data_IF_127486458446
#
_entry.id   IF_127486458446
#
_cell.length_a   1.000
_cell.length_b   1.000
_cell.length_c   1.000
_cell.angle_alpha   90.00
_cell.angle_beta   90.00
_cell.angle_gamma   90.00
#
_symmetry.space_group_name_H-M   'P 1'
#
loop_
_entity.id
_entity.type
_entity.pdbx_description
1 polymer ?
#
# COMPACT_ATOMS: atom_id res chain seq x y z
N UNK A 1 -8.46 -15.60 -28.33
CA UNK A 1 -8.52 -14.13 -28.28
C UNK A 1 -9.26 -14.47 -26.64
N UNK A 2 -8.37 -13.60 -26.07
CA UNK A 2 -8.93 -14.26 -24.25
C UNK A 2 -9.94 -12.57 -24.30
N UNK A 3 -11.40 -13.26 -24.14
CA UNK A 3 -12.35 -12.05 -24.01
C UNK A 3 -12.59 -10.86 -23.01
N UNK A 4 -11.18 -10.94 -22.22
CA UNK A 4 -10.88 -9.86 -21.05
C UNK A 4 -9.46 -10.42 -20.81
N UNK A 5 -8.85 -9.20 -20.19
CA UNK A 5 -7.08 -9.41 -19.68
C UNK A 5 -7.78 -9.05 -18.32
N UNK A 6 -6.36 -9.31 -17.20
CA UNK A 6 -6.33 -9.40 -15.96
C UNK A 6 -6.48 -7.91 -15.58
N UNK A 7 -5.45 -6.79 -16.36
CA UNK A 7 -5.81 -5.32 -16.73
C UNK A 7 -7.36 -4.89 -16.96
N UNK A 8 -8.18 -5.37 -17.70
CA UNK A 8 -9.53 -4.94 -18.24
C UNK A 8 -10.85 -5.19 -16.75
N UNK A 9 -10.21 -6.54 -16.60
CA UNK A 9 -11.23 -7.26 -14.87
C UNK A 9 -10.77 -5.94 -14.30
N UNK A 10 -9.92 -5.54 -13.53
CA UNK A 10 -9.41 -4.86 -12.58
C UNK A 10 -10.31 -3.21 -12.54
N UNK A 11 -10.26 -3.52 -13.72
CA UNK A 11 -10.91 -1.96 -14.24
C UNK A 11 -12.09 -1.77 -14.03
N UNK A 12 -13.03 -2.96 -14.47
CA UNK A 12 -14.43 -3.21 -14.67
C UNK A 12 -15.18 -3.37 -13.08
N UNK A 13 -14.03 -4.04 -12.22
CA UNK A 13 -14.48 -3.84 -10.76
C UNK A 13 -14.59 -2.55 -10.01
N UNK A 14 -13.99 -1.54 -10.56
CA UNK A 14 -14.48 -0.38 -10.23
C UNK A 14 -16.02 -0.18 -9.81
N UNK A 15 -16.48 -0.59 -11.13
CA UNK A 15 -17.90 -0.18 -11.10
C UNK A 15 -18.73 -1.58 -10.70
N UNK A 16 -18.00 -2.35 -10.54
CA UNK A 16 -19.21 -3.82 -9.79
C UNK A 16 -19.03 -3.60 -8.44
N UNK A 17 -17.83 -3.71 -8.24
CA UNK A 17 -17.54 -3.82 -6.58
C UNK A 17 -17.32 -2.35 -5.92
N UNK A 18 -17.47 -1.44 -6.72
CA UNK A 18 -16.94 -0.18 -5.99
C UNK A 18 -15.54 0.09 -6.42
N UNK A 19 -15.07 1.48 -5.81
CA UNK A 19 -13.68 2.20 -5.79
C UNK A 19 -12.71 1.64 -5.27
N UNK A 20 -13.10 0.94 -4.10
CA UNK A 20 -12.15 0.11 -3.07
C UNK A 20 -11.70 -1.49 -3.51
N UNK A 21 -12.90 -2.07 -4.10
CA UNK A 21 -12.32 -3.46 -4.62
C UNK A 21 -11.52 -3.30 -5.80
N UNK A 22 -11.99 -2.25 -6.57
CA UNK A 22 -11.42 -1.69 -7.77
C UNK A 22 -10.24 -1.60 -7.79
N UNK A 23 -9.46 -0.63 -6.80
CA UNK A 23 -8.59 -0.31 -6.49
C UNK A 23 -7.05 -1.35 -5.93
N UNK A 24 -7.85 -2.57 -5.15
CA UNK A 24 -7.28 -3.43 -4.40
C UNK A 24 -6.94 -4.22 -5.58
N UNK A 25 -8.12 -4.86 -6.34
CA UNK A 25 -7.66 -5.15 -8.26
C UNK A 25 -6.72 -5.01 -8.39
N UNK A 26 -6.76 -3.62 -8.68
CA UNK A 26 -5.92 -2.84 -9.53
C UNK A 26 -4.57 -2.75 -9.44
N UNK A 27 -3.80 -2.85 -8.07
CA UNK A 27 -2.56 -2.98 -7.45
C UNK A 27 -2.39 -4.42 -7.44
N UNK A 28 -3.11 -5.20 -6.78
CA UNK A 28 -3.04 -7.02 -7.34
C UNK A 28 -2.21 -7.65 -8.72
N UNK A 29 -3.29 -6.52 -9.76
CA UNK A 29 -2.73 -6.72 -11.02
C UNK A 29 -1.58 -6.15 -10.93
N UNK A 30 -0.84 -5.03 -10.90
CA UNK A 30 -0.10 -4.12 -11.40
C UNK A 30 1.10 -5.30 -10.38
N UNK A 31 1.01 -5.56 -9.36
CA UNK A 31 2.68 -5.92 -8.90
C UNK A 31 2.04 -7.45 -9.31
N UNK A 32 1.43 -8.41 -9.69
CA UNK A 32 1.68 -9.79 -11.02
C UNK A 32 2.49 -9.50 -12.21
N UNK A 33 1.74 -7.95 -12.58
CA UNK A 33 2.47 -7.32 -13.86
C UNK A 33 4.24 -7.30 -13.46
N UNK A 34 4.58 -6.42 -12.56
CA UNK A 34 5.71 -6.02 -12.43
C UNK A 34 6.63 -7.58 -11.88
N UNK A 35 6.21 -8.62 -11.32
CA UNK A 35 6.64 -9.97 -10.98
C UNK A 35 7.09 -10.63 -12.30
N UNK A 36 6.05 -10.41 -12.89
CA UNK A 36 6.10 -11.39 -14.40
C UNK A 36 7.33 -10.40 -15.37
N UNK A 37 7.15 -9.46 -15.52
CA UNK A 37 7.98 -8.66 -16.08
C UNK A 37 9.20 -8.50 -15.76
N UNK A 38 9.74 -8.87 -14.32
CA UNK A 38 11.09 -8.58 -13.71
C UNK A 38 11.50 -10.04 -14.06
N UNK A 39 10.78 -11.48 -13.88
CA UNK A 39 11.51 -12.61 -13.31
C UNK A 39 11.82 -12.93 -12.35
N UNK A 40 11.63 -13.89 -11.93
CA UNK A 40 11.47 -14.02 -10.72
C UNK A 40 12.82 -14.74 -10.42
N UNK A 41 13.91 -14.76 -10.85
CA UNK A 41 15.11 -15.37 -10.69
C UNK A 41 16.11 -14.31 -10.18
N UNK A 42 16.30 -14.28 -8.44
CA UNK A 42 16.87 -14.15 -7.65
C UNK A 42 16.78 -12.49 -6.42
N UNK A 43 16.23 -12.69 -5.60
CA UNK A 43 16.36 -11.51 -4.83
C UNK A 43 15.46 -10.40 -5.13
N UNK A 44 14.59 -11.25 -4.92
CA UNK A 44 13.03 -9.59 -4.13
C UNK A 44 12.94 -9.36 -3.17
N UNK A 45 13.34 -10.66 -2.49
CA UNK A 45 13.56 -10.35 -0.61
C UNK A 45 14.44 -9.00 -0.50
N UNK A 46 15.42 -8.59 -1.27
CA UNK A 46 16.23 -7.56 -0.90
C UNK A 46 15.91 -6.51 -2.29
N UNK A 47 14.68 -6.61 -3.06
CA UNK A 47 14.73 -5.71 -4.03
C UNK A 47 14.17 -4.22 -3.67
N UNK A 48 15.00 -3.33 -4.02
CA UNK A 48 14.97 -1.71 -3.37
C UNK A 48 13.05 -1.62 -3.91
N UNK A 49 11.92 -1.29 -2.78
CA UNK A 49 11.08 -0.73 -3.52
C UNK A 49 10.45 0.39 -4.44
N UNK A 50 11.60 1.13 -4.19
CA UNK A 50 11.53 2.46 -5.48
C UNK A 50 11.95 1.94 -6.76
N UNK A 51 12.38 0.47 -7.32
CA UNK A 51 12.92 0.14 -8.60
C UNK A 51 11.68 -0.87 -8.92
N UNK A 52 10.93 -1.15 -7.69
CA UNK A 52 9.52 -1.91 -8.16
C UNK A 52 8.60 -0.58 -8.23
N UNK A 53 8.70 0.41 -7.85
CA UNK A 53 7.61 1.68 -7.60
C UNK A 53 7.84 1.94 -9.67
N UNK A 54 8.58 2.38 -9.80
CA UNK A 54 9.53 2.46 -11.29
C UNK A 54 8.51 2.20 -12.28
N UNK A 55 8.95 0.54 -12.12
CA UNK A 55 8.27 -0.76 -12.91
C UNK A 55 7.04 -0.14 -13.47
N UNK A 56 6.41 -0.15 -11.68
CA UNK A 56 5.11 -0.68 -11.64
C UNK A 56 4.32 1.09 -12.47
N UNK A 57 4.83 2.37 -12.43
CA UNK A 57 5.19 3.40 -13.01
C UNK A 57 4.57 3.60 -14.45
N UNK A 58 5.62 2.96 -14.98
CA UNK A 58 5.99 2.30 -16.23
C UNK A 58 4.71 1.08 -17.01
N UNK A 59 4.44 0.22 -16.10
CA UNK A 59 3.63 -0.65 -16.37
C UNK A 59 2.27 -0.02 -16.83
N UNK A 60 1.90 1.07 -15.46
CA UNK A 60 0.58 1.48 -15.42
C UNK A 60 0.42 2.61 -16.93
N UNK A 61 1.60 3.54 -16.75
CA UNK A 61 1.94 4.06 -18.32
C UNK A 61 1.36 3.73 -19.62
N UNK A 62 1.72 2.68 -19.34
CA UNK A 62 1.92 1.81 -21.01
C UNK A 62 0.89 0.95 -21.28
N UNK A 63 0.43 -0.12 -20.31
CA UNK A 63 -1.03 -0.88 -19.96
C UNK A 63 -2.26 -0.93 -19.88
N UNK A 64 -2.17 0.27 -18.60
CA UNK A 64 -3.23 0.62 -17.77
C UNK A 64 -4.47 1.75 -18.36
N UNK A 65 -3.72 2.55 -18.57
CA UNK A 65 -3.90 3.98 -18.83
C UNK A 65 -4.65 3.63 -20.08
N UNK A 66 -3.62 3.02 -21.00
CA UNK A 66 -4.69 2.66 -22.64
C UNK A 66 -5.93 2.06 -22.10
N UNK A 67 -5.63 0.93 -21.27
CA UNK A 67 -6.94 -0.14 -21.01
C UNK A 67 -8.31 0.65 -20.60
N UNK A 68 -7.75 1.90 -19.66
CA UNK A 68 -9.06 3.10 -19.17
C UNK A 68 -9.49 3.41 -19.97
N UNK A 69 -8.52 4.15 -20.94
CA UNK A 69 -9.48 5.14 -21.77
C UNK A 69 -10.45 4.42 -22.96
N UNK A 70 -10.21 2.82 -23.45
CA UNK A 70 -10.93 2.27 -23.83
C UNK A 70 -12.57 1.70 -22.84
N UNK A 71 -12.37 2.28 -21.69
CA UNK A 71 -13.80 2.33 -20.89
C UNK A 71 -15.12 3.06 -21.60
N UNK A 72 -16.24 2.42 -21.94
CA UNK A 72 -17.12 3.17 -22.49
C UNK A 72 -17.69 4.16 -21.49
N UNK A 73 -17.36 3.62 -19.80
CA UNK A 73 -18.12 4.38 -18.32
C UNK A 73 -17.13 4.42 -17.41
N UNK A 74 -17.09 5.36 -16.64
CA UNK A 74 -16.04 5.33 -15.68
C UNK A 74 -14.87 5.95 -15.61
N UNK A 75 -14.37 5.97 -16.88
CA UNK A 75 -13.11 6.43 -17.47
C UNK A 75 -12.06 7.36 -16.91
N UNK A 76 -13.28 8.61 -15.99
CA UNK A 76 -12.75 9.72 -15.36
C UNK A 76 -11.87 8.70 -13.66
N UNK A 77 -12.99 7.92 -13.41
CA UNK A 77 -12.84 7.89 -11.74
C UNK A 77 -11.51 6.54 -12.25
N UNK A 78 -11.83 5.58 -12.94
CA UNK A 78 -10.10 4.70 -13.32
C UNK A 78 -9.21 5.54 -13.61
N UNK A 79 -8.71 6.50 -14.61
CA UNK A 79 -7.33 7.27 -14.39
C UNK A 79 -7.35 8.14 -13.11
N UNK A 80 -8.13 8.41 -12.34
CA UNK A 80 -8.14 8.69 -10.91
C UNK A 80 -7.61 7.85 -9.88
N UNK A 81 -7.82 6.93 -10.21
CA UNK A 81 -7.46 5.51 -9.25
C UNK A 81 -5.94 5.16 -9.72
N UNK A 82 -5.93 4.91 -10.83
CA UNK A 82 -4.40 4.76 -11.70
C UNK A 82 -3.06 5.85 -11.43
N UNK A 83 -3.91 7.05 -11.01
CA UNK A 83 -2.90 7.98 -10.50
C UNK A 83 -2.12 7.94 -9.57
N UNK A 84 -2.84 6.71 -8.34
CA UNK A 84 -2.59 6.43 -7.12
C UNK A 84 -2.00 4.74 -6.65
N UNK A 85 -2.16 4.32 -7.62
CA UNK A 85 -1.61 2.37 -7.19
C UNK A 85 -0.69 2.87 -7.71
N UNK A 86 0.33 1.61 -6.73
CA UNK A 86 0.90 1.19 -6.81
C UNK A 86 1.10 -0.41 -6.60
N UNK A 87 2.44 -1.35 -7.21
CA UNK A 87 2.90 -2.68 -6.92
C UNK A 87 3.20 -3.31 -5.94
N UNK A 88 3.08 -2.49 -4.78
CA UNK A 88 3.87 -2.52 -3.70
C UNK A 88 3.10 -2.96 -2.62
N UNK A 89 1.86 -2.89 -2.69
CA UNK A 89 0.64 -3.74 -1.59
C UNK A 89 1.24 -4.88 -2.17
N UNK A 90 1.15 -6.30 -0.66
CA UNK A 90 1.54 -7.11 -0.45
C UNK A 90 0.02 -8.22 -0.32
N UNK A 91 -1.06 -7.23 0.23
CA UNK A 91 -2.08 -7.47 0.87
C UNK A 91 -3.24 -7.04 0.47
N UNK A 92 -4.27 -7.18 0.49
CA UNK A 92 -5.86 -6.53 0.42
C UNK A 92 -5.51 -5.37 1.72
N UNK A 93 -5.28 -5.39 2.79
CA UNK A 93 -5.50 -4.66 3.93
C UNK A 93 -4.68 -3.53 3.56
N UNK A 94 -3.37 -3.86 2.91
CA UNK A 94 -2.28 -2.75 2.42
C UNK A 94 -2.67 -1.67 1.45
N UNK A 95 -3.67 -2.68 0.20
CA UNK A 95 -3.88 -1.61 -0.18
C UNK A 95 -5.07 -0.74 0.24
N UNK A 96 -5.88 -1.29 1.11
CA UNK A 96 -6.91 -0.21 1.35
C UNK A 96 -6.39 0.70 2.46
N UNK A 97 -5.12 0.17 3.19
CA UNK A 97 -5.06 1.42 3.85
C UNK A 97 -3.91 2.66 2.80
N UNK A 98 -3.18 1.94 1.57
CA UNK A 98 -2.76 2.87 0.80
C UNK A 98 -4.34 4.00 0.29
N UNK A 99 -5.39 3.28 -0.05
CA UNK A 99 -6.21 3.77 -0.70
C UNK A 99 -7.17 4.99 0.60
N UNK A 100 -7.27 4.39 1.74
CA UNK A 100 -7.72 5.28 2.70
C UNK A 100 -6.44 6.63 3.19
N UNK A 101 -5.20 6.39 3.15
CA UNK A 101 -4.46 7.53 3.26
C UNK A 101 -4.62 8.69 1.95
N UNK A 102 -4.83 7.80 0.54
CA UNK A 102 -5.36 8.76 -0.49
C UNK A 102 -6.93 9.63 -0.06
N UNK A 103 -7.77 8.67 0.57
CA UNK A 103 -9.02 9.58 0.50
C UNK A 103 -8.76 10.48 1.88
N UNK A 104 -7.78 10.53 2.79
CA UNK A 104 -7.37 11.48 3.56
C UNK A 104 -6.90 12.31 2.90
N UNK A 105 -6.41 12.39 1.63
CA UNK A 105 -5.34 13.61 1.07
C UNK A 105 -3.82 13.27 1.84
N UNK A 106 -3.43 12.04 2.25
CA UNK A 106 -2.23 11.90 2.36
C UNK A 106 -1.70 10.99 1.02
N UNK A 107 -0.52 11.68 0.42
CA UNK A 107 0.58 11.12 -0.42
C UNK A 107 1.48 10.45 -0.37
N UNK A 108 2.52 11.03 0.87
CA UNK A 108 3.46 10.87 0.80
C UNK A 108 3.89 10.02 1.79
N UNK A 109 3.29 8.79 1.48
CA UNK A 109 3.52 7.64 2.34
C UNK A 109 4.54 6.75 1.53
N UNK A 110 6.01 6.33 1.86
CA UNK A 110 6.78 5.48 0.96
C UNK A 110 6.24 4.08 1.55
N UNK A 111 6.40 3.37 0.64
CA UNK A 111 5.21 1.70 1.03
C UNK A 111 6.91 0.96 1.25
N UNK A 112 6.69 -0.36 1.85
CA UNK A 112 7.73 -1.21 1.94
C UNK A 112 8.75 -1.00 2.77
N UNK A 113 9.14 0.26 3.35
CA UNK A 113 10.58 0.91 3.60
C UNK A 113 11.15 0.01 4.39
N UNK A 114 12.29 -0.35 4.11
CA UNK A 114 13.56 -1.43 5.10
C UNK A 114 14.25 -0.40 6.21
N UNK A 115 13.82 -0.76 7.27
CA UNK A 115 14.66 0.01 8.14
C UNK A 115 15.83 -0.63 8.79
N UNK A 116 16.96 -0.41 9.07
CA UNK A 116 18.33 -0.82 9.09
C UNK A 116 18.91 -0.11 10.67
N UNK A 117 19.86 -1.06 11.43
CA UNK A 117 20.02 -0.55 12.88
C UNK A 117 21.39 -1.38 12.79
N UNK A 118 22.03 -0.80 13.23
CA UNK A 118 23.97 -0.69 13.70
C UNK A 118 24.08 -1.25 12.18
N UNK A 119 23.56 -1.11 10.84
CA UNK A 119 24.14 -2.02 9.29
C UNK A 119 23.67 -3.03 8.98
N UNK A 120 22.61 -3.17 10.42
CA UNK A 120 22.04 -4.88 9.99
C UNK A 120 20.49 -4.30 9.99
N UNK A 121 19.67 -5.16 8.88
CA UNK A 121 18.28 -4.98 8.39
C UNK A 121 17.45 -5.34 9.99
N UNK A 122 17.01 -4.58 10.55
CA UNK A 122 15.85 -4.32 11.46
C UNK A 122 14.68 -5.15 11.22
N UNK A 123 14.23 -4.11 10.39
CA UNK A 123 12.27 -4.51 10.01
C UNK A 123 12.19 -3.92 8.31
N UNK A 124 11.28 -3.94 7.98
CA UNK A 124 10.51 -3.44 6.95
C UNK A 124 9.07 -3.07 7.44
N UNK A 125 8.54 -1.68 7.31
CA UNK A 125 7.52 -0.90 7.50
C UNK A 125 6.91 -0.95 6.15
N UNK A 126 5.33 -1.31 6.29
CA UNK A 126 4.27 -1.05 5.23
C UNK A 126 4.18 0.09 4.62
N UNK A 127 4.80 1.85 5.72
CA UNK A 127 4.18 2.73 5.20
C UNK A 127 4.92 3.20 5.59
N UNK A 128 5.85 4.30 5.65
CA UNK A 128 6.56 5.52 6.14
C UNK A 128 6.05 6.92 5.76
N UNK A 129 5.69 7.92 6.56
CA UNK A 129 5.75 9.01 6.20
C UNK A 129 6.76 9.90 6.88
N UNK A 130 7.85 9.96 6.06
CA UNK A 130 9.49 10.44 6.48
C UNK A 130 9.72 11.65 7.35
N UNK A 131 9.00 12.40 6.90
CA UNK A 131 9.14 13.97 7.43
C UNK A 131 8.89 13.88 9.36
N UNK A 132 7.51 13.03 9.06
CA UNK A 132 7.29 13.17 10.88
C UNK A 132 7.37 11.54 11.17
N UNK A 133 8.39 10.76 10.65
CA UNK A 133 8.49 9.74 10.89
C UNK A 133 7.72 8.78 11.59
N UNK A 134 6.57 9.02 10.82
CA UNK A 134 5.36 7.94 11.63
C UNK A 134 5.21 6.76 10.41
N UNK A 135 5.23 5.77 10.94
CA UNK A 135 5.11 4.28 10.06
C UNK A 135 3.63 3.74 10.45
N UNK A 136 3.60 3.21 9.35
CA UNK A 136 2.24 2.31 9.87
C UNK A 136 2.37 1.07 9.97
N UNK A 137 2.02 0.48 10.90
CA UNK A 137 1.68 -1.46 10.27
C UNK A 137 0.60 -1.78 10.48
N UNK A 138 0.02 -2.39 9.45
CA UNK A 138 -0.78 -3.44 8.59
C UNK A 138 -1.01 -4.36 9.30
N UNK A 139 -1.89 -5.14 10.49
CA UNK A 139 -1.80 -6.24 11.01
C UNK A 139 -2.88 -7.34 10.14
N UNK A 140 -2.48 -7.75 9.53
CA UNK A 140 -3.39 -9.12 8.82
C UNK A 140 -4.04 -10.13 10.18
N UNK A 141 -5.40 -10.01 10.30
CA UNK A 141 -5.81 -10.86 11.17
C UNK A 141 -5.47 -12.06 11.42
N UNK A 142 -4.60 -12.59 11.04
CA UNK A 142 -4.15 -14.23 10.73
C UNK A 142 -2.78 -14.34 11.48
N UNK A 143 -2.08 -13.11 11.56
CA UNK A 143 -0.72 -13.74 12.28
C UNK A 143 -0.38 -14.22 13.33
N UNK A 144 -0.81 -13.97 14.69
CA UNK A 144 -1.04 -14.37 15.73
C UNK A 144 -1.36 -15.93 16.18
N UNK A 145 -1.83 -16.32 15.07
CA UNK A 145 -2.44 -18.38 15.43
C UNK A 145 -1.75 -19.49 15.98
N UNK A 146 -0.26 -18.75 15.04
CA UNK A 146 0.58 -19.83 14.85
C UNK A 146 2.11 -19.87 15.52
N UNK A 147 2.42 -18.60 16.00
CA UNK A 147 3.79 -18.43 15.96
C UNK A 147 4.05 -17.97 17.66
N UNK A 148 4.96 -19.02 18.35
CA UNK A 148 5.30 -19.03 19.81
C UNK A 148 6.37 -17.95 20.42
N UNK A 149 6.45 -17.78 21.85
CA UNK A 149 7.35 -16.89 22.08
C UNK A 149 8.83 -16.02 21.49
N UNK A 150 8.99 -16.39 20.54
CA UNK A 150 10.48 -16.17 20.35
C UNK A 150 10.05 -14.68 18.80
N UNK A 151 8.82 -15.11 18.31
CA UNK A 151 8.48 -14.33 17.41
C UNK A 151 7.80 -12.86 17.97
N UNK A 152 6.91 -13.33 19.15
CA UNK A 152 6.59 -11.93 20.12
C UNK A 152 7.95 -11.25 20.73
N UNK A 153 9.04 -11.94 21.00
CA UNK A 153 10.38 -10.89 21.83
C UNK A 153 10.49 -10.38 20.13
N UNK A 154 10.88 -11.02 19.30
CA UNK A 154 11.40 -10.28 17.84
C UNK A 154 10.45 -8.87 17.42
N UNK A 155 9.27 -9.25 17.46
CA UNK A 155 8.73 -8.19 17.38
C UNK A 155 8.56 -7.12 17.97
N UNK A 156 8.57 -7.18 19.77
CA UNK A 156 8.82 -5.92 20.71
C UNK A 156 9.87 -5.28 20.74
N UNK A 157 10.99 -6.46 20.36
CA UNK A 157 12.78 -5.69 20.43
C UNK A 157 12.69 -4.42 18.81
N UNK A 158 12.14 -5.23 17.93
CA UNK A 158 12.07 -4.26 16.79
C UNK A 158 11.28 -2.83 16.85
N UNK A 159 9.99 -2.71 17.65
CA UNK A 159 9.12 -2.10 18.18
C UNK A 159 9.76 -1.02 18.96
N UNK A 160 10.46 -1.76 19.71
CA UNK A 160 11.08 -0.67 20.96
C UNK A 160 12.64 0.11 20.35
N UNK A 161 13.21 -0.34 19.50
CA UNK A 161 13.92 -0.22 18.76
C UNK A 161 14.02 1.18 17.80
N UNK A 162 12.35 0.76 17.02
CA UNK A 162 11.86 1.88 15.90
C UNK A 162 11.59 2.96 16.88
N UNK A 163 11.15 3.04 18.37
CA UNK A 163 10.54 3.98 19.22
C UNK A 163 12.13 4.58 19.73
N UNK A 164 12.81 4.08 19.72
CA UNK A 164 14.33 4.79 20.16
C UNK A 164 14.60 5.49 18.88
N UNK A 165 14.92 5.39 17.81
CA UNK A 165 15.27 5.83 16.71
C UNK A 165 14.04 6.83 15.98
N UNK A 166 13.23 7.33 17.24
CA UNK A 166 12.19 8.23 16.63
C UNK A 166 11.09 7.78 15.69
N UNK A 167 10.95 7.16 15.82
CA UNK A 167 9.41 6.35 14.71
C UNK A 167 8.79 6.63 15.45
N UNK A 168 7.71 7.18 15.29
CA UNK A 168 5.60 6.32 15.74
C UNK A 168 5.10 5.75 14.84
N UNK A 169 4.85 4.57 15.63
CA UNK A 169 4.52 3.24 14.76
C UNK A 169 2.73 3.48 15.38
N UNK A 170 1.84 3.14 14.18
CA UNK A 170 0.64 3.38 14.08
C UNK A 170 0.39 1.76 13.89
N UNK A 171 -0.36 1.08 14.56
CA UNK A 171 -0.87 -0.27 14.13
C UNK A 171 -2.13 -0.11 13.95
N UNK A 172 -2.51 -0.99 12.96
CA UNK A 172 -3.94 -1.08 11.88
C UNK A 172 -4.11 -2.38 12.16
N UNK A 173 -5.38 -2.90 13.10
CA UNK A 173 -5.80 -4.04 12.74
C UNK A 173 -7.24 -3.61 11.99
N UNK A 174 -7.04 -4.96 11.31
CA UNK A 174 -8.25 -5.51 10.16
C UNK A 174 -9.56 -4.35 10.20
N UNK A 175 -9.74 -4.37 10.73
CA UNK A 175 -11.55 -3.55 11.29
C UNK A 175 -10.79 -2.44 11.49
N UNK A 176 -9.81 -1.83 11.93
CA UNK A 176 -9.71 -0.32 11.62
C UNK A 176 -9.71 0.45 10.18
N UNK A 177 -9.04 -0.75 9.42
CA UNK A 177 -8.37 -0.48 7.76
C UNK A 177 -10.59 -0.31 7.00
N UNK A 178 -11.37 -1.51 7.55
CA UNK A 178 -12.10 -1.31 6.68
C UNK A 178 -13.10 0.18 6.46
N UNK A 179 -12.66 0.71 7.70
CA UNK A 179 -13.58 2.00 7.98
C UNK A 179 -12.57 3.21 7.57
N UNK A 180 -12.77 3.90 6.74
CA UNK A 180 -12.32 4.97 6.58
C UNK A 180 -12.40 6.62 7.43
N UNK A 181 -13.11 6.52 8.53
CA UNK A 181 -13.29 7.37 9.57
C UNK A 181 -12.66 6.93 10.30
N UNK A 182 -12.84 5.81 11.21
CA UNK A 182 -12.35 4.57 11.55
C UNK A 182 -10.87 5.15 11.46
N UNK A 183 -10.22 4.67 10.63
CA UNK A 183 -8.80 4.92 10.26
C UNK A 183 -8.07 6.14 10.35
N UNK A 184 -8.80 7.41 10.03
CA UNK A 184 -8.32 8.46 9.72
C UNK A 184 -8.75 8.89 11.27
N UNK A 185 -9.37 8.78 12.03
CA UNK A 185 -9.71 9.58 13.92
C UNK A 185 -8.54 8.88 14.48
N UNK A 186 -8.10 7.43 14.36
CA UNK A 186 -6.97 6.68 15.14
C UNK A 186 -5.85 7.04 14.67
N UNK A 187 -5.53 7.38 13.30
CA UNK A 187 -4.18 8.38 12.37
C UNK A 187 -3.95 9.60 13.05
N UNK A 188 -4.93 9.80 13.23
CA UNK A 188 -4.66 11.60 13.27
C UNK A 188 -4.83 11.99 14.91
N UNK A 189 -4.89 10.89 15.58
CA UNK A 189 -5.27 11.09 17.21
C UNK A 189 -3.57 10.53 17.50
N UNK A 190 -2.96 9.55 16.88
CA UNK A 190 -1.79 8.77 17.24
C UNK A 190 -0.93 10.11 16.99
N UNK A 191 -1.12 10.18 15.32
CA UNK A 191 -0.23 11.37 14.88
C UNK A 191 -0.27 12.73 13.94
N UNK A 192 -0.77 13.32 14.85
CA UNK A 192 -1.54 14.89 14.82
C UNK A 192 -0.96 15.71 13.61
N UNK A 193 0.55 15.55 14.17
CA UNK A 193 1.14 15.76 12.87
C UNK A 193 1.29 15.99 11.09
N UNK A 194 0.07 15.06 11.03
CA UNK A 194 0.55 14.44 9.95
C UNK A 194 -0.99 15.33 8.96
N UNK A 195 -1.75 16.20 10.18
CA UNK A 195 -2.83 16.99 9.46
C UNK A 195 -1.64 18.23 9.00
N UNK A 196 -0.63 18.71 8.94
CA UNK A 196 0.46 19.86 8.02
C UNK A 196 0.62 19.22 6.65
N UNK A 197 0.62 17.80 6.93
CA UNK A 197 0.76 17.30 5.13
C UNK A 197 -0.26 17.17 4.65
N UNK A 198 -1.19 16.84 4.54
CA UNK A 198 -2.97 16.75 4.32
C UNK A 198 -3.19 17.91 2.93
N UNK A 199 -2.89 16.73 1.93
CA UNK A 199 -3.31 17.69 0.31
C UNK A 199 -4.80 17.51 -0.26
N UNK A 200 -4.63 17.80 -0.95
CA UNK A 200 -6.41 17.10 -1.36
C UNK A 200 -6.84 15.77 -1.20
N UNK A 201 -8.14 15.41 -0.64
CA UNK A 201 -8.63 13.88 -0.56
C UNK A 201 -8.78 13.68 -2.10
N UNK A 202 -8.80 12.83 -1.75
CA UNK A 202 -9.36 11.27 -3.11
C UNK A 202 -10.24 11.81 -3.43
N UNK A 203 -10.85 12.21 -4.74
CA UNK A 203 -12.47 12.27 -4.57
C UNK A 203 -12.93 11.14 -6.16
N UNK A 204 -14.03 10.70 -6.27
CA UNK A 204 -14.06 9.52 -7.30
C UNK A 204 -15.63 9.57 -7.29
#
# INVERSE_FOLDING_TARGET
MDVTSSIRTSLDLIEYGGPVAGYAALEATLRRGVHKRYGLKKRLGFANPHVLADIGRNLVAHDFAPAALRLARGRRRALTLLAHISPLSESYAESRSSFNLHLLGLHDFDQQWNVAHDGDFLTRLDFLHRQTRTALAVDGSGKYVEFGRSRLKRESYQHNMLLTMGYKVVHFAFRDILNPQVFGAKLFEQAPELLKFRGKPLRL
#
